data_IF_200738262161
#
_entry.id   IF_200738262161
#
_cell.length_a   1.000
_cell.length_b   1.000
_cell.length_c   1.000
_cell.angle_alpha   90.00
_cell.angle_beta   90.00
_cell.angle_gamma   90.00
#
_symmetry.space_group_name_H-M   'P 1'
#
loop_
_entity.id
_entity.type
_entity.pdbx_description
1 polymer ?
#
# COMPACT_ATOMS: atom_id res chain seq x y z
N UNK A 1 -7.56 16.67 -12.24
CA UNK A 1 -5.66 16.28 -11.86
C UNK A 1 -5.28 15.56 -13.09
N UNK A 2 -4.29 15.64 -13.63
CA UNK A 2 -3.57 15.75 -14.96
C UNK A 2 -3.11 13.80 -15.35
N UNK A 3 -2.95 13.13 -16.06
CA UNK A 3 -2.26 11.97 -16.52
C UNK A 3 -0.86 11.69 -15.86
N UNK A 4 -0.10 13.09 -16.10
CA UNK A 4 0.92 13.16 -15.37
C UNK A 4 0.97 12.79 -13.83
N UNK A 5 0.20 13.41 -13.49
CA UNK A 5 -0.13 13.71 -11.49
C UNK A 5 -0.85 11.84 -11.32
N UNK A 6 -1.69 11.72 -11.73
CA UNK A 6 -1.92 9.90 -12.10
C UNK A 6 -0.83 8.51 -11.65
N UNK A 7 0.33 9.49 -12.86
CA UNK A 7 1.51 8.43 -12.96
C UNK A 7 2.31 8.61 -11.41
N UNK A 8 2.61 9.69 -11.26
CA UNK A 8 3.08 9.99 -9.13
C UNK A 8 2.31 9.55 -8.55
N UNK A 9 1.28 9.30 -8.40
CA UNK A 9 0.23 8.52 -7.59
C UNK A 9 0.59 7.05 -7.85
N UNK A 10 0.73 6.37 -9.11
CA UNK A 10 0.60 4.91 -9.39
C UNK A 10 2.29 5.12 -8.52
N UNK A 11 3.80 5.66 -8.54
CA UNK A 11 4.89 5.90 -8.35
C UNK A 11 4.77 5.49 -6.81
N UNK A 12 4.59 6.49 -6.29
CA UNK A 12 3.49 6.56 -4.80
C UNK A 12 3.28 5.01 -3.74
N UNK A 13 2.04 4.48 -5.10
CA UNK A 13 1.26 3.50 -4.37
C UNK A 13 2.32 1.74 -4.73
N UNK A 14 3.30 2.15 -5.68
CA UNK A 14 4.55 0.86 -5.43
C UNK A 14 5.51 1.09 -4.16
N UNK A 15 5.90 2.21 -4.40
CA UNK A 15 7.09 1.95 -3.29
C UNK A 15 6.46 2.02 -2.36
N UNK A 16 4.76 1.82 -1.84
CA UNK A 16 4.19 1.71 -0.67
C UNK A 16 4.38 -0.05 -0.31
N UNK A 17 3.55 -0.16 -1.55
CA UNK A 17 3.30 -1.90 -1.63
C UNK A 17 5.09 -2.40 -1.41
N UNK A 18 5.98 -2.00 -2.01
CA UNK A 18 7.05 -2.41 -1.66
C UNK A 18 7.78 -2.05 -0.86
N UNK A 19 7.50 -1.29 0.60
CA UNK A 19 7.82 -1.03 1.93
C UNK A 19 7.04 -2.34 2.55
N UNK A 20 5.71 -2.84 2.37
CA UNK A 20 5.04 -3.21 2.88
C UNK A 20 5.48 -4.92 2.43
N UNK A 21 5.77 -5.34 1.43
CA UNK A 21 6.28 -6.68 0.90
C UNK A 21 7.26 -7.03 1.46
N UNK A 22 8.32 -5.91 1.58
CA UNK A 22 9.55 -6.70 2.25
C UNK A 22 9.60 -6.73 3.66
N UNK A 23 8.62 -5.58 4.28
CA UNK A 23 8.44 -6.17 5.53
C UNK A 23 7.82 -7.58 5.73
N UNK A 24 6.57 -8.05 5.06
CA UNK A 24 5.89 -9.57 5.17
C UNK A 24 6.87 -10.46 4.75
N UNK A 25 8.08 -9.99 3.84
CA UNK A 25 8.84 -10.86 3.45
C UNK A 25 9.77 -11.65 4.67
N UNK A 26 10.21 -10.62 5.31
CA UNK A 26 11.14 -11.21 6.76
C UNK A 26 10.42 -11.87 7.86
N UNK A 27 9.25 -11.50 7.89
CA UNK A 27 8.11 -12.22 8.83
C UNK A 27 7.90 -13.70 8.78
N UNK A 28 7.80 -14.00 9.69
CA UNK A 28 7.12 -15.99 9.25
C UNK A 28 5.59 -15.84 9.55
N UNK A 29 4.54 -17.04 9.49
CA UNK A 29 3.64 -16.92 9.64
C UNK A 29 3.23 -16.54 11.02
N UNK A 30 3.69 -16.93 12.00
CA UNK A 30 3.52 -16.78 13.63
C UNK A 30 3.42 -15.30 13.71
N UNK A 31 5.11 -14.71 13.20
CA UNK A 31 5.04 -13.13 13.50
C UNK A 31 4.36 -12.52 12.54
N UNK A 32 3.54 -12.77 11.87
CA UNK A 32 2.51 -11.93 11.05
C UNK A 32 0.82 -12.02 11.63
N UNK A 33 0.74 -13.10 12.73
CA UNK A 33 -0.50 -13.04 13.05
C UNK A 33 -0.22 -12.76 14.90
N UNK A 34 0.96 -12.21 14.83
CA UNK A 34 1.69 -11.55 16.47
C UNK A 34 0.22 -10.61 16.25
N UNK A 35 -0.28 -10.76 17.62
CA UNK A 35 -0.62 -9.06 18.34
C UNK A 35 0.31 -8.95 19.53
N UNK A 36 0.56 -7.74 20.01
CA UNK A 36 0.84 -7.06 21.37
C UNK A 36 0.35 -6.68 22.21
N UNK A 37 -1.25 -6.49 22.04
CA UNK A 37 -2.62 -6.57 23.24
C UNK A 37 -3.26 -6.77 22.31
N UNK A 38 -4.61 -7.05 22.67
CA UNK A 38 -6.40 -7.11 22.03
C UNK A 38 -6.63 -5.53 21.55
N UNK A 39 -6.13 -4.82 22.03
CA UNK A 39 -6.52 -3.16 21.34
C UNK A 39 -5.61 -3.43 20.13
N UNK A 40 -3.80 -3.61 19.58
CA UNK A 40 -3.66 -3.52 18.75
C UNK A 40 -3.72 -4.58 17.49
N UNK A 41 -3.76 -4.13 16.12
CA UNK A 41 -3.20 -4.62 15.02
C UNK A 41 -2.35 -5.32 14.91
N UNK A 42 -3.04 -6.59 14.49
CA UNK A 42 -1.55 -7.75 13.79
C UNK A 42 -0.93 -6.96 12.58
N UNK A 43 -0.18 -7.60 12.02
CA UNK A 43 0.49 -7.35 10.55
C UNK A 43 -0.94 -8.05 9.83
N UNK A 44 -1.30 -9.26 9.97
CA UNK A 44 -2.17 -10.65 9.22
C UNK A 44 -3.83 -8.97 9.15
N UNK A 45 -3.89 -8.47 10.41
CA UNK A 45 -5.03 -7.71 10.19
C UNK A 45 -4.93 -6.67 9.39
N UNK A 46 -3.85 -5.90 9.20
CA UNK A 46 -3.58 -5.21 8.51
C UNK A 46 -3.46 -5.10 7.03
N UNK A 47 -3.14 -6.45 6.62
CA UNK A 47 -3.32 -7.14 5.43
C UNK A 47 -4.39 -7.32 4.63
N UNK A 48 -5.22 -7.82 5.58
CA UNK A 48 -6.90 -8.24 5.60
C UNK A 48 -7.60 -7.02 5.04
N UNK A 49 -7.50 -5.96 6.12
CA UNK A 49 -8.15 -4.27 5.85
C UNK A 49 -7.69 -3.96 4.71
N UNK A 50 -6.28 -3.73 4.30
CA UNK A 50 -5.96 -3.07 3.03
C UNK A 50 -6.30 -3.70 1.71
N UNK A 51 -6.27 -5.60 1.64
CA UNK A 51 -7.11 -6.41 1.12
C UNK A 51 -8.38 -5.95 0.40
N UNK A 52 -9.37 -6.26 1.52
CA UNK A 52 -10.14 -5.65 1.47
C UNK A 52 -10.54 -4.23 0.94
N UNK A 53 -10.58 -3.16 1.55
CA UNK A 53 -10.11 -1.44 1.51
C UNK A 53 -9.99 -1.85 -0.55
N UNK A 54 -9.04 -2.35 -0.98
CA UNK A 54 -8.41 -2.27 -2.02
C UNK A 54 -9.11 -2.69 -3.32
N UNK A 55 -9.52 -3.68 -2.75
CA UNK A 55 -10.53 -4.92 -3.42
C UNK A 55 -11.93 -3.76 -3.72
N UNK A 56 -12.40 -3.60 -2.29
CA UNK A 56 -13.48 -2.62 -2.23
C UNK A 56 -13.65 -1.56 -3.35
N UNK A 57 -12.88 -0.67 -3.15
CA UNK A 57 -12.75 1.20 -3.90
C UNK A 57 -12.25 0.84 -5.47
N UNK A 58 -11.97 -0.26 -5.77
CA UNK A 58 -11.36 -0.33 -6.91
C UNK A 58 -12.03 -1.26 -7.95
N UNK A 59 -12.52 -2.43 -7.21
CA UNK A 59 -13.90 -3.01 -8.00
C UNK A 59 -15.02 -2.21 -8.72
N UNK A 60 -14.89 -2.32 -10.48
CA UNK A 60 -15.62 -1.29 -11.22
C UNK A 60 -15.72 -0.21 -10.26
N UNK A 61 -14.66 0.10 -10.54
CA UNK A 61 -14.09 2.04 -9.92
C UNK A 61 -15.20 2.87 -10.44
N UNK A 62 -15.46 3.57 -12.22
CA UNK A 62 -15.94 3.95 -12.75
C UNK A 62 -17.97 3.91 -12.84
N UNK A 63 -18.36 2.52 -12.56
CA UNK A 63 -20.07 2.50 -12.53
C UNK A 63 -20.35 2.00 -11.57
N UNK A 64 -19.70 1.19 -10.19
CA UNK A 64 -20.17 1.39 -9.66
C UNK A 64 -20.26 1.99 -7.61
N UNK A 65 -20.52 1.66 -6.51
CA UNK A 65 -19.86 2.44 -5.69
C UNK A 65 -18.34 2.01 -4.49
N UNK A 66 -18.03 2.47 -4.33
CA UNK A 66 -15.94 1.66 -4.21
C UNK A 66 -16.60 1.37 -2.56
N UNK A 67 -17.98 1.57 -2.14
CA UNK A 67 -18.23 0.64 -0.64
C UNK A 67 -19.16 -0.62 -1.26
N UNK A 68 -18.26 -1.67 -1.55
CA UNK A 68 -19.20 -2.96 -1.86
C UNK A 68 -19.77 -3.50 -0.79
N UNK A 69 -21.09 -3.71 -1.35
CA UNK A 69 -22.17 -4.84 -0.36
C UNK A 69 -21.04 -6.15 0.31
N UNK A 70 -20.30 -6.84 -0.55
CA UNK A 70 -20.02 -7.82 -0.39
C UNK A 70 -18.55 -7.77 0.89
N UNK A 71 -18.09 -6.40 0.80
CA UNK A 71 -17.55 -6.16 1.87
C UNK A 71 -17.97 -6.13 3.48
N UNK A 72 -17.23 -7.24 3.73
CA UNK A 72 -17.32 -6.94 5.68
C UNK A 72 -16.09 -6.54 6.47
N UNK A 73 -16.00 -5.06 6.44
CA UNK A 73 -15.45 -4.53 7.25
C UNK A 73 -14.66 -5.32 8.88
N UNK A 74 -15.34 -5.58 9.43
CA UNK A 74 -15.50 -5.67 10.60
C UNK A 74 -14.81 -6.94 11.05
N UNK A 75 -15.16 -8.18 9.88
CA UNK A 75 -14.35 -9.24 9.78
C UNK A 75 -13.43 -9.14 9.54
N UNK A 76 -12.20 -7.97 9.09
CA UNK A 76 -11.00 -7.72 8.39
C UNK A 76 -10.36 -7.60 9.94
N UNK A 77 -10.95 -6.85 11.08
CA UNK A 77 -9.98 -6.97 12.28
C UNK A 77 -10.55 -8.13 13.39
N UNK A 78 -11.46 -9.06 12.95
CA UNK A 78 -11.37 -10.31 13.65
C UNK A 78 -10.39 -10.90 14.53
N UNK A 79 -10.00 -11.70 15.16
CA UNK A 79 -9.42 -12.08 16.04
C UNK A 79 -9.20 -13.65 15.54
N UNK A 80 -7.82 -13.72 15.06
CA UNK A 80 -7.96 -15.15 14.19
C UNK A 80 -6.11 -15.57 14.29
N UNK A 81 -6.14 -16.47 13.63
CA UNK A 81 -4.55 -16.98 12.92
C UNK A 81 -5.19 -17.52 11.61
N UNK A 82 -4.49 -16.14 10.46
CA UNK A 82 -4.82 -16.19 9.15
C UNK A 82 -3.49 -16.62 8.42
N UNK A 83 -3.68 -18.20 7.36
CA UNK A 83 -2.96 -18.53 6.80
C UNK A 83 -2.00 -17.78 5.69
N UNK A 84 -0.57 -17.92 5.54
CA UNK A 84 0.02 -16.81 4.70
C UNK A 84 -0.08 -16.59 3.41
N UNK A 85 -0.82 -17.65 3.21
CA UNK A 85 -0.59 -17.94 1.64
C UNK A 85 -1.89 -17.31 1.14
N UNK A 86 -2.89 -17.32 1.99
CA UNK A 86 -4.31 -16.57 1.86
C UNK A 86 -3.97 -14.91 2.08
N UNK A 87 -3.30 -14.49 2.84
CA UNK A 87 -2.75 -13.41 3.33
C UNK A 87 -2.13 -13.03 1.97
N UNK A 88 -0.96 -13.21 1.03
CA UNK A 88 -0.47 -13.01 0.15
C UNK A 88 -1.50 -13.24 -1.39
N UNK A 89 -1.81 -14.17 -1.37
CA UNK A 89 -2.82 -14.22 -2.57
C UNK A 89 -3.81 -12.87 -2.57
N UNK A 90 -4.96 -12.96 -1.46
CA UNK A 90 -5.98 -11.49 -0.84
C UNK A 90 -4.81 -10.07 -1.57
N UNK A 91 -3.55 -9.96 -0.70
CA UNK A 91 -3.13 -8.86 -0.86
C UNK A 91 -2.24 -8.44 -2.08
N UNK A 92 -2.03 -9.20 -2.98
CA UNK A 92 -1.89 -9.36 -4.40
C UNK A 92 -2.84 -9.31 -5.20
N UNK A 93 -4.26 -9.44 -5.64
CA UNK A 93 -5.22 -9.19 -5.33
C UNK A 93 -6.03 -7.78 -5.23
N UNK A 94 -5.52 -7.41 -4.36
CA UNK A 94 -5.88 -5.87 -3.95
C UNK A 94 -5.32 -5.26 -4.80
N UNK A 95 -3.70 -5.19 -4.89
CA UNK A 95 -2.83 -4.26 -5.68
C UNK A 95 -3.04 -4.04 -7.03
N UNK A 96 -3.54 -5.65 -7.76
CA UNK A 96 -3.74 -5.78 -8.92
C UNK A 96 -4.98 -5.15 -9.53
N UNK A 97 -5.83 -4.97 -8.25
CA UNK A 97 -6.97 -4.39 -8.82
C UNK A 97 -6.96 -2.87 -8.90
N UNK A 98 -5.97 -2.26 -8.41
CA UNK A 98 -5.60 -0.58 -7.45
C UNK A 98 -5.08 -0.20 -9.12
N UNK A 99 -4.19 -1.13 -9.66
CA UNK A 99 -3.33 -0.39 -10.23
C UNK A 99 -3.44 -1.03 -11.73
N UNK A 100 -4.61 -1.92 -12.34
CA UNK A 100 -5.53 -1.89 -13.22
C UNK A 100 -6.76 -0.79 -13.57
N UNK A 101 -7.01 -0.45 -12.41
CA UNK A 101 -7.92 1.08 -12.46
C UNK A 101 -6.60 2.53 -13.04
N UNK A 102 -5.94 1.89 -12.03
CA UNK A 102 -4.67 3.43 -11.97
C UNK A 102 -4.55 3.43 -14.05
N UNK A 103 -4.24 2.22 -14.43
CA UNK A 103 -3.84 2.25 -15.52
C UNK A 103 -4.86 2.32 -17.05
N UNK A 104 -6.20 2.54 -16.31
CA UNK A 104 -7.17 2.39 -16.96
C UNK A 104 -7.93 4.05 -17.11
N UNK A 105 -7.04 4.90 -16.38
CA UNK A 105 -7.57 6.33 -16.53
C UNK A 105 -6.73 7.11 -17.42
N UNK A 106 -7.72 7.67 -18.41
CA UNK A 106 -7.45 8.51 -19.44
C UNK A 106 -7.94 9.87 -19.51
N UNK A 107 -7.22 10.76 -20.45
CA UNK A 107 -7.47 12.22 -20.33
C UNK A 107 -9.20 12.46 -20.42
N UNK A 108 -9.99 11.74 -21.50
CA UNK A 108 -11.35 11.86 -21.05
C UNK A 108 -11.81 11.46 -19.81
N UNK A 109 -11.58 10.46 -18.49
CA UNK A 109 -12.32 9.90 -17.50
C UNK A 109 -11.33 10.50 -16.04
N UNK A 110 -10.24 11.02 -16.32
CA UNK A 110 -9.47 11.82 -14.85
C UNK A 110 -10.04 12.78 -14.12
N UNK A 111 -11.08 13.41 -14.63
CA UNK A 111 -11.90 13.90 -14.39
C UNK A 111 -13.69 13.80 -13.95
N UNK A 112 -13.82 12.50 -14.04
CA UNK A 112 -14.82 11.70 -13.87
C UNK A 112 -15.09 11.49 -11.99
N UNK A 113 -16.42 11.61 -11.57
CA UNK A 113 -17.26 11.70 -10.71
C UNK A 113 -17.31 10.23 -10.51
N UNK A 114 -17.05 9.34 -9.17
CA UNK A 114 -16.69 8.28 -8.49
C UNK A 114 -17.51 8.32 -7.75
N UNK A 115 -18.36 6.92 -6.82
CA UNK A 115 -18.84 7.06 -5.98
C UNK A 115 -18.28 6.18 -4.50
N UNK A 116 -18.32 6.85 -3.21
CA UNK A 116 -17.88 6.20 -2.65
C UNK A 116 -18.66 6.56 -1.01
N UNK A 117 -19.59 5.32 -0.60
CA UNK A 117 -20.30 5.71 0.40
C UNK A 117 -21.13 6.48 -0.15
N UNK A 118 -22.13 6.62 -1.29
CA UNK A 118 -23.28 7.52 -1.82
C UNK A 118 -22.30 8.83 -1.85
N UNK A 119 -21.09 9.30 -1.71
CA UNK A 119 -20.40 10.05 -1.80
C UNK A 119 -20.30 10.40 -2.92
N UNK A 120 -20.45 11.31 -3.97
CA UNK A 120 -19.69 11.61 -4.64
C UNK A 120 -17.85 12.29 -4.78
N UNK A 121 -17.25 12.41 -5.53
CA UNK A 121 -15.73 12.74 -5.53
C UNK A 121 -15.16 11.91 -6.63
N UNK A 122 -14.63 13.23 -6.90
CA UNK A 122 -13.76 13.37 -8.31
C UNK A 122 -12.65 11.86 -8.02
N UNK A 123 -12.05 11.38 -9.79
CA UNK A 123 -11.23 10.69 -9.54
C UNK A 123 -9.80 10.69 -8.62
N UNK A 124 -9.38 12.06 -8.62
CA UNK A 124 -8.10 12.41 -7.77
C UNK A 124 -8.62 12.63 -6.18
N UNK A 125 -9.51 12.62 -5.48
CA UNK A 125 -10.24 12.86 -4.72
C UNK A 125 -10.09 11.37 -3.92
N UNK A 126 -10.45 10.43 -5.00
CA UNK A 126 -10.55 8.80 -4.54
C UNK A 126 -9.76 8.06 -4.38
N UNK A 127 -8.73 8.46 -5.16
CA UNK A 127 -7.09 8.45 -5.20
C UNK A 127 -6.22 9.02 -3.98
N UNK A 128 -6.33 10.40 -3.77
CA UNK A 128 -5.71 11.06 -3.20
C UNK A 128 -6.18 10.26 -1.64
N UNK A 129 -7.04 10.25 -1.07
CA UNK A 129 -8.35 9.77 0.39
C UNK A 129 -6.90 8.12 0.55
N UNK A 130 -6.75 7.63 -0.32
CA UNK A 130 -6.02 6.34 -0.48
C UNK A 130 -5.00 6.18 -0.15
N UNK A 131 -4.24 7.24 -0.92
CA UNK A 131 -2.79 8.13 -0.30
C UNK A 131 -2.43 8.39 0.87
N UNK A 132 -3.32 8.91 1.45
CA UNK A 132 -3.21 9.15 2.57
C UNK A 132 -3.37 7.62 4.03
N UNK A 133 -4.21 6.89 2.78
CA UNK A 133 -4.75 6.04 4.05
C UNK A 133 -3.76 4.43 3.60
N UNK A 134 -2.98 3.94 2.77
CA UNK A 134 -3.03 2.83 2.33
C UNK A 134 -0.91 3.27 2.98
N UNK A 135 -0.68 4.20 2.82
CA UNK A 135 0.93 4.76 3.67
C UNK A 135 0.71 5.30 5.31
N UNK A 136 -0.62 4.95 5.74
CA UNK A 136 -0.63 5.06 6.93
C UNK A 136 -0.57 3.77 7.45
N UNK A 137 -1.52 3.00 7.10
CA UNK A 137 -1.48 1.19 8.01
C UNK A 137 -0.48 0.80 7.27
N UNK A 138 0.18 1.02 6.04
CA UNK A 138 1.66 0.31 5.43
C UNK A 138 3.07 1.05 6.64
N UNK A 139 3.17 2.21 7.38
CA UNK A 139 3.63 2.64 8.89
C UNK A 139 3.70 1.91 9.42
N UNK A 140 2.08 0.98 9.95
CA UNK A 140 1.65 0.82 11.07
C UNK A 140 2.64 -0.84 11.03
N UNK A 141 2.21 -1.30 9.42
CA UNK A 141 2.93 -2.89 9.22
C UNK A 141 4.44 -2.71 9.33
N UNK A 142 5.36 -1.74 9.06
CA UNK A 142 6.57 -1.65 9.00
C UNK A 142 7.17 -1.43 10.59
N UNK A 143 6.28 -0.50 11.24
CA UNK A 143 6.85 -0.47 12.82
C UNK A 143 6.50 -1.82 13.14
N UNK A 144 5.37 -2.49 13.20
CA UNK A 144 5.10 -4.17 14.12
C UNK A 144 6.61 -4.74 13.27
N UNK A 145 6.53 -4.80 12.44
CA UNK A 145 7.68 -5.56 11.54
C UNK A 145 9.20 -5.58 12.51
N UNK A 146 9.41 -3.94 12.69
CA UNK A 146 10.73 -3.60 13.06
C UNK A 146 10.30 -3.72 14.99
N UNK A 147 9.45 -3.75 15.22
CA UNK A 147 9.13 -4.48 16.66
C UNK A 147 9.48 -5.60 16.89
N UNK A 148 9.13 -6.33 16.25
CA UNK A 148 9.02 -7.99 16.12
C UNK A 148 10.83 -8.14 15.91
N UNK A 149 11.07 -8.02 14.79
CA UNK A 149 12.53 -8.42 14.17
C UNK A 149 13.80 -7.88 15.44
N UNK A 150 13.59 -6.51 15.61
CA UNK A 150 14.79 -6.00 16.70
C UNK A 150 15.80 -5.83 16.25
N UNK A 151 16.50 -6.29 16.46
CA UNK A 151 18.07 -7.09 16.07
C UNK A 151 18.40 -7.54 14.67
N UNK A 152 17.35 -8.06 14.10
CA UNK A 152 17.45 -8.97 12.81
C UNK A 152 16.69 -8.13 11.36
N UNK A 153 16.16 -6.95 12.27
CA UNK A 153 15.64 -5.84 11.21
C UNK A 153 16.44 -5.45 9.73
N UNK A 154 15.99 -5.91 9.13
CA UNK A 154 16.50 -5.35 7.65
C UNK A 154 15.99 -3.73 7.11
N UNK A 155 16.78 -2.94 7.07
CA UNK A 155 16.54 -2.14 6.22
C UNK A 155 15.87 -1.36 5.06
N UNK A 156 14.66 -1.12 5.10
CA UNK A 156 14.14 -1.03 3.84
C UNK A 156 14.44 0.16 2.70
N UNK A 157 14.92 1.11 3.60
CA UNK A 157 16.03 2.27 2.97
C UNK A 157 16.65 2.22 3.24
N UNK A 158 17.24 3.64 3.73
CA UNK A 158 18.71 4.18 3.85
C UNK A 158 18.73 3.54 5.33
N UNK A 159 19.68 2.47 5.44
CA UNK A 159 20.20 1.92 6.98
C UNK A 159 20.56 3.19 7.76
N UNK A 160 19.51 3.61 9.33
CA UNK A 160 20.66 4.03 10.46
C UNK A 160 22.12 4.21 10.03
N UNK A 161 22.26 5.80 10.06
CA UNK A 161 23.64 6.75 10.31
C UNK A 161 24.40 5.97 8.74
N UNK A 162 23.80 6.02 7.77
CA UNK A 162 24.45 5.52 6.33
C UNK A 162 23.98 6.62 5.25
N UNK A 163 23.19 7.61 5.84
CA UNK A 163 22.59 9.05 5.17
C UNK A 163 23.81 9.64 4.22
N UNK A 164 25.32 9.93 4.90
CA UNK A 164 26.46 10.14 4.52
C UNK A 164 26.46 9.36 3.00
N UNK A 165 26.66 8.50 3.26
CA UNK A 165 27.15 7.26 2.03
C UNK A 165 26.16 7.55 0.96
N UNK A 166 24.92 7.18 1.23
CA UNK A 166 24.05 7.59 0.24
C UNK A 166 23.87 8.83 -0.24
N UNK A 167 23.84 9.85 0.22
CA UNK A 167 24.12 11.15 -0.79
C UNK A 167 25.08 11.17 -0.83
N UNK A 168 26.56 11.34 -0.50
CA UNK A 168 27.60 11.13 -1.18
C UNK A 168 26.87 10.25 -2.93
N UNK A 169 27.13 9.33 -2.81
CA UNK A 169 26.47 8.47 -3.89
C UNK A 169 25.37 9.20 -5.17
N UNK A 170 24.87 9.44 -4.39
CA UNK A 170 23.69 10.01 -5.56
C UNK A 170 24.12 11.21 -5.91
N UNK A 171 25.03 12.00 -5.06
CA UNK A 171 25.45 13.64 -5.71
C UNK A 171 27.03 13.55 -6.37
N UNK A 172 26.80 12.63 -6.14
CA UNK A 172 28.18 12.32 -7.39
C UNK A 172 28.25 11.87 -8.77
N UNK A 173 26.34 11.35 -9.05
CA UNK A 173 25.61 11.23 -10.60
C UNK A 173 25.88 12.89 -10.79
N UNK A 174 24.99 13.01 -12.22
CA UNK A 174 24.81 13.99 -12.49
C UNK A 174 23.31 14.26 -12.49
N UNK A 175 22.66 15.32 -12.79
CA UNK A 175 20.89 15.13 -12.15
C UNK A 175 20.29 14.83 -13.43
N UNK A 176 19.15 14.05 -12.85
CA UNK A 176 18.46 12.96 -13.69
C UNK A 176 16.84 13.38 -13.81
N UNK A 177 16.18 13.06 -14.18
CA UNK A 177 14.16 13.45 -14.29
C UNK A 177 13.98 11.88 -13.82
N UNK A 178 15.07 11.39 -13.05
CA UNK A 178 14.61 9.85 -12.87
C UNK A 178 13.80 10.22 -11.60
N UNK A 179 12.82 8.98 -11.05
CA UNK A 179 11.95 9.40 -9.71
C UNK A 179 12.35 8.68 -9.13
N UNK A 180 12.49 8.88 -7.40
CA UNK A 180 13.21 8.07 -6.32
C UNK A 180 12.49 6.81 -6.33
N UNK A 181 11.62 6.68 -6.61
CA UNK A 181 10.91 5.43 -6.13
C UNK A 181 12.06 4.07 -7.69
N UNK A 182 12.15 4.66 -8.97
CA UNK A 182 13.33 4.18 -9.37
C UNK A 182 14.25 2.96 -9.35
N UNK A 183 15.03 3.85 -7.79
CA UNK A 183 16.09 3.15 -7.44
C UNK A 183 15.80 2.45 -6.31
N UNK A 184 14.39 1.74 -5.99
CA UNK A 184 13.78 0.59 -5.36
C UNK A 184 13.16 -0.34 -6.39
N UNK A 185 12.51 -0.24 -7.36
CA UNK A 185 11.55 -0.87 -8.23
C UNK A 185 12.54 -1.65 -8.81
N UNK A 186 13.12 -0.88 -9.56
CA UNK A 186 13.89 -1.51 -10.78
C UNK A 186 15.31 -2.23 -10.46
N UNK A 187 15.51 -2.82 -9.06
CA UNK A 187 16.56 -3.95 -8.33
C UNK A 187 16.00 -4.80 -8.13
#
# INVERSE_FOLDING_TARGET
MTIQEVQGIRKQFEYYRMLADKTILLLSQEELNWQYNEESNSIAMLMRHLAGNLASRFTNFFTEDGEKPWRDRDSEFAIGVYDRHELITNWDKGWSILFQVIDSITEDNVNAIVKIRNQDHTVGEALYRQLAHYPYHIGQLVFLGKLIKNKDWQSLSIPRNKSKDYNQEKFNNPSSDSHFTDDYLKK
#
